data_IF_983707132679
#
_entry.id   IF_983707132679
#
_cell.length_a   1.000
_cell.length_b   1.000
_cell.length_c   1.000
_cell.angle_alpha   90.00
_cell.angle_beta   90.00
_cell.angle_gamma   90.00
#
_symmetry.space_group_name_H-M   'P 1'
#
loop_
_entity.id
_entity.type
_entity.pdbx_description
1 polymer ?
#
# COMPACT_ATOMS: atom_id res chain seq x y z
N UNK A 1 -7.57 5.26 12.02
CA UNK A 1 -6.34 4.29 11.58
C UNK A 1 -6.60 4.65 10.30
N UNK A 2 -7.39 4.59 8.80
CA UNK A 2 -6.83 4.75 7.79
C UNK A 2 -6.43 6.43 7.29
N UNK A 3 -8.03 7.32 8.01
CA UNK A 3 -7.73 8.53 7.63
C UNK A 3 -6.40 9.43 8.15
N UNK A 4 -5.88 9.02 9.62
CA UNK A 4 -4.88 9.31 10.21
C UNK A 4 -3.94 8.87 9.16
N UNK A 5 -2.98 8.02 8.66
CA UNK A 5 -2.37 7.67 7.44
C UNK A 5 -2.40 8.08 6.17
N UNK A 6 -3.90 8.41 6.36
CA UNK A 6 -3.67 9.10 4.85
C UNK A 6 -3.65 10.33 4.17
N UNK A 7 -3.25 10.70 3.12
CA UNK A 7 -2.49 11.78 2.39
C UNK A 7 -3.76 13.09 2.41
N UNK A 8 -4.98 12.80 1.99
CA UNK A 8 -6.25 13.71 1.47
C UNK A 8 -6.44 14.28 2.32
N UNK A 9 -6.01 15.56 2.17
CA UNK A 9 -6.14 16.92 2.79
C UNK A 9 -7.61 17.58 3.49
N UNK A 10 -8.66 17.25 2.57
CA UNK A 10 -10.01 17.28 2.95
C UNK A 10 -10.30 16.17 4.08
N UNK A 11 -9.53 14.92 4.06
CA UNK A 11 -10.02 14.45 5.15
C UNK A 11 -9.33 14.32 6.44
N UNK A 12 -8.08 14.74 5.98
CA UNK A 12 -7.11 15.45 7.41
C UNK A 12 -7.81 16.18 8.26
N UNK A 13 -8.29 17.30 7.27
CA UNK A 13 -9.25 18.62 8.32
C UNK A 13 -10.34 18.34 8.73
N UNK A 14 -11.43 17.02 7.95
CA UNK A 14 -12.94 17.05 8.55
C UNK A 14 -12.62 16.33 9.80
N UNK A 15 -11.41 15.37 10.20
CA UNK A 15 -11.20 14.48 11.16
C UNK A 15 -10.31 15.33 12.44
N UNK A 16 -9.71 16.16 12.10
CA UNK A 16 -8.42 16.60 12.64
C UNK A 16 -8.41 16.54 13.98
N UNK A 17 -9.33 16.10 14.57
CA UNK A 17 -9.85 16.04 16.19
C UNK A 17 -9.74 14.59 16.51
N UNK A 18 -9.97 13.79 15.36
CA UNK A 18 -10.08 12.56 16.18
C UNK A 18 -8.94 11.20 15.22
N UNK A 19 -7.89 12.57 14.78
CA UNK A 19 -6.60 11.47 14.32
C UNK A 19 -5.63 10.86 14.96
N UNK A 20 -5.13 9.66 15.07
CA UNK A 20 -4.50 8.83 15.35
C UNK A 20 -2.97 9.53 15.94
N UNK A 21 -2.42 9.63 17.17
CA UNK A 21 -0.86 10.21 17.53
C UNK A 21 -0.09 9.49 16.53
N UNK A 22 1.33 9.74 16.32
CA UNK A 22 2.17 8.88 16.07
C UNK A 22 2.19 8.54 14.30
N UNK A 23 1.51 9.17 13.68
CA UNK A 23 1.84 9.00 12.18
C UNK A 23 2.23 10.57 11.66
N UNK A 24 3.26 10.32 11.05
CA UNK A 24 3.83 11.36 10.11
C UNK A 24 4.11 11.18 8.68
N UNK A 25 3.69 12.21 7.64
CA UNK A 25 3.50 12.55 6.42
C UNK A 25 4.57 12.79 5.99
N UNK A 26 5.11 12.02 4.78
CA UNK A 26 6.38 12.68 3.69
C UNK A 26 5.23 13.35 2.76
N UNK A 27 6.42 14.29 2.38
CA UNK A 27 6.21 15.68 0.90
C UNK A 27 5.18 14.11 -0.06
N UNK A 28 4.21 15.44 -0.84
CA UNK A 28 4.17 14.24 -2.10
C UNK A 28 4.92 14.34 -2.88
N UNK A 29 4.91 13.26 -4.25
CA UNK A 29 6.01 13.22 -5.13
C UNK A 29 5.13 14.41 -6.18
N UNK A 30 4.32 14.58 -6.46
CA UNK A 30 3.83 15.66 -7.61
C UNK A 30 4.41 16.75 -7.65
N UNK A 31 5.33 17.60 -8.05
CA UNK A 31 6.40 18.32 -7.99
C UNK A 31 5.97 19.07 -9.62
N UNK A 32 5.73 20.72 -9.75
CA UNK A 32 5.15 21.41 -10.18
C UNK A 32 5.76 21.26 -12.13
N UNK A 33 6.76 20.89 -11.66
CA UNK A 33 7.82 20.60 -13.30
C UNK A 33 6.90 19.40 -13.58
N UNK A 34 6.37 18.13 -12.58
CA UNK A 34 5.88 16.98 -13.14
C UNK A 34 4.54 17.09 -13.64
N UNK A 35 3.69 18.15 -13.81
CA UNK A 35 2.07 18.67 -13.79
C UNK A 35 1.62 18.02 -15.07
N UNK A 36 2.31 17.77 -16.35
CA UNK A 36 2.46 17.06 -17.58
C UNK A 36 2.76 16.50 -18.14
N UNK A 37 3.99 15.58 -17.19
CA UNK A 37 4.24 14.06 -17.47
C UNK A 37 3.65 13.23 -17.43
N UNK A 38 3.70 12.18 -18.84
CA UNK A 38 3.01 11.03 -18.93
C UNK A 38 4.07 9.94 -18.45
N UNK A 39 3.44 9.26 -17.47
CA UNK A 39 4.05 8.13 -16.78
C UNK A 39 5.08 8.82 -16.05
N UNK A 40 6.39 7.82 -15.36
CA UNK A 40 7.22 8.16 -14.01
C UNK A 40 7.91 9.51 -14.69
N UNK A 41 7.73 10.24 -13.93
CA UNK A 41 8.90 11.59 -13.99
C UNK A 41 10.29 10.90 -13.51
N UNK A 42 11.25 11.84 -14.84
CA UNK A 42 12.64 11.06 -14.80
C UNK A 42 13.19 11.92 -13.42
N UNK A 43 12.80 12.74 -12.51
CA UNK A 43 13.50 13.33 -11.20
C UNK A 43 12.46 13.35 -9.91
N UNK A 44 13.21 13.63 -8.78
CA UNK A 44 12.67 13.44 -7.84
C UNK A 44 12.47 11.97 -6.64
N UNK A 45 13.07 11.02 -7.17
CA UNK A 45 13.50 10.21 -6.50
C UNK A 45 13.56 10.26 -5.22
N UNK A 46 14.78 11.50 -4.65
CA UNK A 46 15.34 11.71 -3.92
C UNK A 46 14.08 12.35 -2.68
N UNK A 47 13.16 12.49 -3.04
CA UNK A 47 11.64 13.00 -2.10
C UNK A 47 11.69 12.06 -1.26
N UNK A 48 12.25 9.97 -1.31
CA UNK A 48 12.09 9.36 -0.85
C UNK A 48 12.87 9.51 0.70
N UNK A 49 14.03 10.74 0.45
CA UNK A 49 14.96 10.68 1.57
C UNK A 49 14.06 11.54 2.81
N UNK A 50 13.25 12.30 2.66
CA UNK A 50 12.06 12.46 4.20
C UNK A 50 12.17 11.78 4.87
N UNK A 51 11.82 9.68 4.57
CA UNK A 51 12.31 9.07 5.65
C UNK A 51 13.30 8.57 6.19
N UNK A 52 14.65 9.66 5.60
CA UNK A 52 15.58 9.22 6.49
C UNK A 52 15.82 10.32 7.31
N UNK A 53 15.13 11.33 6.61
CA UNK A 53 15.28 12.94 7.67
C UNK A 53 14.06 12.22 8.86
N UNK A 54 13.12 11.92 8.75
CA UNK A 54 12.32 11.34 9.77
C UNK A 54 12.97 10.75 10.79
N UNK A 55 13.55 9.55 10.41
CA UNK A 55 14.21 8.30 10.70
C UNK A 55 15.30 9.36 11.72
N UNK A 56 16.41 10.01 11.16
CA UNK A 56 16.95 11.00 11.70
C UNK A 56 16.37 11.77 13.05
N UNK A 57 15.28 12.16 13.18
CA UNK A 57 14.64 13.46 13.72
C UNK A 57 13.58 12.86 15.07
N UNK A 58 13.18 11.15 14.70
CA UNK A 58 12.78 10.77 15.40
C UNK A 58 13.21 8.92 16.13
N UNK A 59 14.39 8.83 15.76
CA UNK A 59 15.03 7.45 15.85
C UNK A 59 14.09 6.93 14.88
N UNK A 60 14.70 5.80 14.27
CA UNK A 60 14.50 5.01 13.33
C UNK A 60 13.40 3.36 13.92
N UNK A 61 14.09 2.98 15.16
CA UNK A 61 13.56 2.42 16.14
C UNK A 61 11.71 2.72 16.71
N UNK A 62 11.54 3.81 16.48
CA UNK A 62 10.29 4.58 16.72
C UNK A 62 9.56 4.66 15.63
N UNK A 63 9.67 3.88 14.51
CA UNK A 63 9.06 3.85 13.24
C UNK A 63 8.98 2.12 13.03
N UNK A 64 7.32 2.24 12.81
CA UNK A 64 7.37 0.65 12.64
C UNK A 64 6.89 0.45 11.40
N UNK A 65 6.27 1.43 10.28
CA UNK A 65 6.20 0.95 8.53
C UNK A 65 6.10 2.52 8.17
N UNK A 66 6.12 2.30 7.00
CA UNK A 66 6.16 3.35 5.65
C UNK A 66 4.84 2.82 4.90
N UNK A 67 3.65 3.44 4.84
CA UNK A 67 3.01 3.01 3.49
C UNK A 67 2.91 3.96 2.48
N UNK A 68 2.25 3.45 1.61
CA UNK A 68 2.44 4.32 -0.09
C UNK A 68 1.86 3.66 -0.78
N UNK A 69 0.74 4.64 -2.05
CA UNK A 69 0.48 4.10 -2.90
C UNK A 69 1.25 3.53 -3.90
N UNK A 70 1.72 2.66 -4.45
CA UNK A 70 2.38 2.51 -6.04
C UNK A 70 1.79 3.71 -6.80
N UNK A 71 1.13 4.01 -7.12
CA UNK A 71 0.63 5.13 -8.00
C UNK A 71 -0.73 5.73 -7.51
N UNK A 72 -0.39 7.36 -6.54
CA UNK A 72 -1.07 7.65 -5.50
C UNK A 72 -2.62 7.90 -6.41
N UNK A 73 -3.36 7.24 -6.43
CA UNK A 73 -4.83 6.86 -6.93
C UNK A 73 -5.81 8.24 -6.82
N UNK A 74 -6.41 8.25 -5.85
CA UNK A 74 -7.55 9.48 -5.16
C UNK A 74 -7.30 11.00 -5.21
N UNK A 75 -5.45 11.06 -5.40
CA UNK A 75 -5.27 12.88 -5.14
C UNK A 75 -5.28 13.19 -6.56
N UNK A 76 -5.46 12.29 -7.87
CA UNK A 76 -5.49 12.48 -8.89
C UNK A 76 -4.22 11.78 -10.23
N UNK A 77 -3.73 10.48 -9.66
CA UNK A 77 -3.61 9.62 -10.31
C UNK A 77 -1.83 10.33 -10.65
N UNK A 78 -1.48 10.42 -9.29
CA UNK A 78 -0.11 10.59 -9.15
C UNK A 78 0.74 9.40 -9.31
N UNK A 79 1.59 9.19 -10.29
CA UNK A 79 3.00 8.21 -10.38
C UNK A 79 4.27 8.65 -10.04
N UNK A 80 4.73 8.28 -9.24
CA UNK A 80 5.99 8.26 -9.05
C UNK A 80 6.99 8.54 -9.47
N UNK A 81 7.77 9.43 -9.13
CA UNK A 81 9.12 9.41 -10.07
C UNK A 81 9.79 8.01 -9.85
N UNK A 82 10.51 7.74 -11.18
CA UNK A 82 12.01 6.69 -11.51
C UNK A 82 12.41 6.47 -10.12
N UNK A 83 12.83 5.66 -9.64
CA UNK A 83 13.42 4.97 -8.65
C UNK A 83 13.43 5.83 -6.87
N UNK A 84 12.02 6.17 -7.22
CA UNK A 84 11.01 6.53 -5.61
C UNK A 84 11.04 5.75 -4.96
N UNK A 85 10.36 4.39 -5.50
CA UNK A 85 9.91 3.13 -4.64
C UNK A 85 10.80 2.73 -4.04
N UNK A 86 11.87 1.87 -5.01
CA UNK A 86 13.15 1.68 -4.93
C UNK A 86 14.24 2.22 -3.85
N UNK A 87 14.08 3.06 -3.72
CA UNK A 87 14.64 4.60 -2.85
C UNK A 87 14.07 3.94 -1.49
N UNK A 88 12.62 3.95 -1.39
CA UNK A 88 11.89 3.89 -0.03
C UNK A 88 12.22 2.04 0.37
N UNK A 89 12.05 1.35 -0.22
CA UNK A 89 12.57 -0.01 0.13
C UNK A 89 14.01 0.24 0.60
N UNK A 90 14.88 0.83 -0.30
CA UNK A 90 16.11 0.74 0.52
C UNK A 90 16.12 1.20 1.88
N UNK A 91 15.23 2.60 2.04
CA UNK A 91 15.88 3.44 3.39
C UNK A 91 15.04 2.41 4.31
N UNK A 92 14.06 1.46 4.17
CA UNK A 92 12.87 0.59 5.25
C UNK A 92 13.82 -0.38 5.41
N UNK A 93 14.35 -1.10 3.96
CA UNK A 93 16.12 -2.14 4.43
C UNK A 93 16.86 -2.06 5.58
N UNK A 94 17.27 -0.54 5.25
CA UNK A 94 18.47 -0.06 6.20
C UNK A 94 18.28 -0.29 7.55
N UNK A 95 17.06 0.39 7.82
CA UNK A 95 16.25 1.16 9.29
C UNK A 95 15.10 -0.12 10.01
N UNK A 96 15.06 -1.06 8.98
CA UNK A 96 14.62 -2.60 9.59
C UNK A 96 12.98 -1.91 9.67
N UNK A 97 12.54 -0.80 9.07
CA UNK A 97 11.16 -0.19 8.69
C UNK A 97 10.12 -1.15 7.67
N UNK A 98 9.35 -1.71 8.36
CA UNK A 98 7.89 -2.05 7.66
C UNK A 98 7.42 -1.62 6.18
N UNK A 99 7.87 -1.70 4.85
CA UNK A 99 6.92 -1.11 3.58
C UNK A 99 5.49 -2.00 3.16
N UNK A 100 4.68 -0.84 3.40
CA UNK A 100 3.39 -1.52 3.14
C UNK A 100 3.47 -0.51 1.74
N UNK A 101 2.85 -1.46 0.83
CA UNK A 101 1.67 -0.81 -0.59
C UNK A 101 0.48 -1.09 -0.12
N UNK A 102 -0.42 0.47 -0.36
CA UNK A 102 -1.57 0.47 -0.72
C UNK A 102 -1.85 0.20 -1.71
N UNK A 103 -1.91 -1.05 -2.28
CA UNK A 103 -2.75 -1.71 -3.51
C UNK A 103 -4.37 -1.94 -4.18
N UNK A 104 -4.82 -1.04 -3.19
CA UNK A 104 -6.21 -0.53 -3.11
C UNK A 104 -6.44 -0.51 -4.51
N UNK A 105 -6.04 0.41 -5.51
CA UNK A 105 -6.27 1.31 -6.61
C UNK A 105 -5.34 0.60 -7.51
N UNK A 106 -3.91 0.06 -7.37
CA UNK A 106 -2.61 -0.01 -8.40
C UNK A 106 -3.30 -1.41 -8.60
N UNK A 107 -3.79 -2.64 -7.80
CA UNK A 107 -3.68 -4.23 -8.00
C UNK A 107 -4.81 -4.65 -9.12
N UNK A 108 -4.65 -5.71 -8.70
CA UNK A 108 -5.55 -6.48 -10.02
C UNK A 108 -5.62 -6.29 -11.28
N UNK A 109 -4.48 -6.12 -11.77
CA UNK A 109 -4.54 -5.46 -13.24
C UNK A 109 -4.50 -4.38 -13.81
N UNK A 110 -4.68 -3.14 -12.66
CA UNK A 110 -5.04 -1.33 -13.10
C UNK A 110 -4.26 -0.99 -14.17
N UNK A 111 -2.89 -1.65 -14.03
CA UNK A 111 -1.48 -1.04 -14.71
C UNK A 111 -0.95 -2.35 -15.53
N UNK A 112 -1.78 -3.23 -16.25
CA UNK A 112 -1.65 -4.46 -16.85
C UNK A 112 -0.77 -5.01 -16.73
N UNK A 113 -0.17 -5.01 -14.76
CA UNK A 113 0.68 -6.14 -14.22
C UNK A 113 -0.44 -6.27 -13.55
N UNK A 114 -0.50 -7.51 -12.30
CA UNK A 114 -1.02 -8.39 -11.38
C UNK A 114 -1.07 -7.30 -10.29
N UNK A 115 -0.01 -6.31 -9.89
CA UNK A 115 -0.16 -5.08 -8.82
C UNK A 115 1.24 -4.53 -9.26
N UNK A 116 0.94 -3.40 -8.75
CA UNK A 116 2.00 -2.11 -8.84
C UNK A 116 3.39 -2.39 -8.38
N UNK A 117 3.19 -3.59 -7.23
CA UNK A 117 4.72 -4.03 -6.80
C UNK A 117 5.54 -4.72 -7.84
N UNK A 118 5.12 -5.49 -8.70
CA UNK A 118 5.23 -5.91 -9.90
C UNK A 118 5.81 -5.30 -10.63
N UNK A 119 4.83 -4.44 -11.04
CA UNK A 119 4.88 -3.00 -11.96
C UNK A 119 6.31 -2.33 -11.73
N UNK A 120 6.90 -1.73 -10.92
CA UNK A 120 7.70 -0.96 -10.53
C UNK A 120 9.13 -1.94 -9.86
N UNK A 121 8.62 -2.92 -9.27
CA UNK A 121 10.11 -4.26 -9.48
C UNK A 121 10.58 -3.98 -8.04
N UNK A 122 9.92 -3.16 -7.01
CA UNK A 122 9.51 -3.56 -5.85
C UNK A 122 8.67 -4.07 -4.64
N UNK A 123 9.45 -5.16 -3.76
CA UNK A 123 8.17 -6.09 -3.26
C UNK A 123 7.97 -5.73 -1.67
N UNK A 124 6.94 -4.96 -1.39
CA UNK A 124 6.85 -4.46 -0.10
C UNK A 124 6.53 -5.40 1.23
N UNK A 125 6.38 -5.42 2.17
CA UNK A 125 6.73 -6.22 3.73
C UNK A 125 5.28 -6.50 3.44
N UNK A 126 4.33 -5.64 3.75
CA UNK A 126 2.51 -5.76 3.61
C UNK A 126 1.83 -4.97 2.18
N UNK A 127 0.90 -5.81 1.48
CA UNK A 127 0.23 -5.07 1.01
C UNK A 127 -1.36 -4.81 1.01
N UNK A 128 -2.33 -3.60 0.81
CA UNK A 128 -3.63 -4.23 1.37
C UNK A 128 -3.70 -3.58 -0.02
N UNK A 129 -5.50 -4.37 -0.27
CA UNK A 129 -6.13 -5.04 -1.65
C UNK A 129 -7.49 -4.61 -1.20
N UNK A 130 -8.38 -4.13 -2.35
CA UNK A 130 -9.70 -4.01 -2.24
C UNK A 130 -10.10 -3.92 -3.80
N UNK A 131 -10.99 -3.28 -3.78
CA UNK A 131 -11.86 -2.99 -5.25
C UNK A 131 -11.95 -4.14 -6.25
N UNK A 132 -10.67 -4.30 -7.17
CA UNK A 132 -10.94 -5.07 -8.15
C UNK A 132 -10.56 -6.13 -7.49
N UNK A 133 -10.48 -6.67 -6.12
CA UNK A 133 -11.01 -7.84 -5.53
C UNK A 133 -11.66 -8.32 -5.74
N UNK A 134 -12.97 -8.04 -5.88
CA UNK A 134 -14.67 -8.38 -6.25
C UNK A 134 -14.59 -7.68 -7.12
N UNK A 135 -14.22 -7.22 -7.91
CA UNK A 135 -14.95 -5.50 -8.67
C UNK A 135 -16.30 -5.04 -8.20
N UNK A 136 -16.09 -4.84 -6.97
CA UNK A 136 -17.40 -3.89 -6.32
C UNK A 136 -18.48 -4.51 -6.56
N UNK A 137 -18.70 -5.93 -6.47
CA UNK A 137 -19.44 -6.67 -6.24
C UNK A 137 -20.57 -7.20 -5.14
N UNK A 138 -19.17 -7.20 -4.05
CA UNK A 138 -19.60 -7.54 -3.00
C UNK A 138 -18.00 -6.84 -1.91
N UNK A 139 -18.63 -6.10 -0.85
CA UNK A 139 -17.63 -5.60 -0.09
C UNK A 139 -16.33 -6.70 0.04
N UNK A 140 -14.98 -6.63 0.03
CA UNK A 140 -14.16 -6.92 0.63
C UNK A 140 -12.49 -6.26 0.58
N UNK A 141 -12.03 -6.56 1.90
CA UNK A 141 -10.69 -5.76 1.96
C UNK A 141 -9.35 -7.24 2.09
N UNK A 142 -8.23 -7.35 1.56
CA UNK A 142 -7.32 -8.05 1.58
C UNK A 142 -6.23 -7.50 1.95
N UNK A 143 -5.34 -7.95 2.98
CA UNK A 143 -3.95 -7.67 3.63
C UNK A 143 -3.32 -9.01 3.51
N UNK A 144 -2.46 -8.76 2.64
CA UNK A 144 -1.25 -9.63 2.18
C UNK A 144 0.09 -9.28 2.84
N UNK A 145 1.11 -10.48 3.86
CA UNK A 145 2.08 -9.83 4.74
C UNK A 145 3.23 -11.01 4.66
N UNK A 146 4.13 -10.83 4.19
CA UNK A 146 5.56 -12.06 4.15
C UNK A 146 5.00 -12.81 5.34
N UNK A 147 5.42 -14.10 5.24
CA UNK A 147 5.44 -15.37 6.01
C UNK A 147 6.40 -15.11 7.80
N UNK A 148 7.54 -14.10 7.78
CA UNK A 148 7.84 -13.90 8.58
C UNK A 148 7.44 -12.88 9.67
N UNK A 149 6.73 -11.88 9.15
CA UNK A 149 5.77 -11.28 10.05
C UNK A 149 4.54 -12.20 10.81
N UNK A 150 3.97 -12.58 9.96
CA UNK A 150 2.97 -13.80 10.28
C UNK A 150 3.37 -14.83 11.59
N UNK A 151 4.60 -15.61 11.43
CA UNK A 151 5.66 -16.37 12.06
C UNK A 151 6.22 -15.75 12.85
N UNK A 152 6.17 -14.23 13.01
CA UNK A 152 7.00 -13.76 14.28
C UNK A 152 5.79 -13.03 15.34
N UNK A 153 4.62 -13.12 14.40
CA UNK A 153 3.71 -12.99 15.66
C UNK A 153 2.96 -14.51 16.09
N UNK A 154 3.08 -15.23 15.65
CA UNK A 154 2.44 -16.43 16.37
C UNK A 154 3.81 -16.91 17.16
N UNK A 155 4.79 -16.66 16.51
CA UNK A 155 5.94 -17.49 17.96
C UNK A 155 6.10 -16.82 19.03
N UNK A 156 5.90 -15.47 18.86
CA UNK A 156 6.10 -14.86 20.27
C UNK A 156 4.81 -14.33 21.25
N UNK A 157 3.61 -14.92 20.93
CA UNK A 157 2.66 -15.19 21.53
C UNK A 157 2.75 -15.83 22.47
N UNK A 158 1.68 -15.34 23.67
CA UNK A 158 2.29 -15.64 24.86
C UNK A 158 1.39 -16.99 25.38
N UNK A 159 2.14 -18.05 26.00
CA UNK A 159 1.28 -19.14 25.91
C UNK A 159 -0.45 -19.51 26.43
N UNK A 160 -1.20 -19.45 25.02
CA UNK A 160 -2.56 -20.03 25.80
C UNK A 160 -3.15 -18.98 25.80
N UNK A 161 -2.79 -17.72 25.27
CA UNK A 161 -4.01 -16.67 24.38
C UNK A 161 -4.03 -16.84 23.28
N UNK A 162 -4.90 -15.90 22.26
CA UNK A 162 -4.82 -16.19 20.83
C UNK A 162 -4.00 -15.02 20.40
N UNK A 163 -3.25 -16.37 19.30
CA UNK A 163 -1.75 -15.35 19.00
C UNK A 163 -2.21 -13.93 18.31
N UNK A 164 -2.85 -13.57 17.67
CA UNK A 164 -3.21 -11.90 16.86
C UNK A 164 -4.82 -11.84 17.41
N UNK A 165 -4.84 -11.04 18.33
CA UNK A 165 -6.17 -10.60 18.67
C UNK A 165 -6.74 -9.72 17.30
N UNK A 166 -7.36 -10.44 16.40
CA UNK A 166 -7.66 -10.01 15.52
C UNK A 166 -9.02 -10.80 14.62
N UNK A 167 -10.11 -10.34 14.47
CA UNK A 167 -11.14 -10.58 13.93
C UNK A 167 -12.22 -9.71 13.84
N UNK A 168 -12.58 -9.30 12.09
CA UNK A 168 -13.67 -9.08 12.00
C UNK A 168 -14.59 -9.88 12.02
N UNK A 169 -16.13 -10.04 12.28
CA UNK A 169 -17.03 -11.11 12.41
C UNK A 169 -17.08 -11.39 10.81
N UNK A 170 -17.10 -10.09 9.95
CA UNK A 170 -17.57 -10.91 8.61
C UNK A 170 -16.15 -11.15 7.51
N UNK A 171 -15.07 -11.34 7.91
CA UNK A 171 -13.99 -11.97 7.32
C UNK A 171 -14.16 -13.02 6.91
N UNK A 172 -14.03 -13.20 5.18
CA UNK A 172 -14.30 -14.39 4.86
C UNK A 172 -15.36 -14.72 4.51
N UNK A 173 -16.46 -13.64 4.43
CA UNK A 173 -18.04 -14.01 3.72
C UNK A 173 -17.92 -15.10 2.88
N UNK A 174 -18.52 -15.32 2.69
CA UNK A 174 -19.01 -16.80 1.70
C UNK A 174 -19.03 -15.99 0.02
N UNK A 175 -19.65 -15.20 -0.03
CA UNK A 175 -20.41 -14.51 -1.08
C UNK A 175 -19.24 -13.32 -1.82
N UNK A 176 -18.48 -12.86 -0.50
CA UNK A 176 -17.27 -12.32 -1.05
C UNK A 176 -16.21 -12.81 -1.67
N UNK A 177 -15.77 -14.12 -0.87
CA UNK A 177 -14.64 -15.46 -1.42
C UNK A 177 -15.21 -15.73 -2.81
N UNK A 178 -16.39 -15.77 -3.22
CA UNK A 178 -16.90 -16.62 -4.33
C UNK A 178 -17.00 -16.10 -5.24
N UNK A 179 -17.35 -14.14 -5.21
CA UNK A 179 -17.09 -13.05 -5.97
C UNK A 179 -15.20 -12.97 -6.67
N UNK A 180 -14.63 -12.70 -5.37
CA UNK A 180 -13.29 -12.97 -5.51
C UNK A 180 -12.75 -13.78 -6.57
N UNK A 181 -13.20 -15.47 -6.34
CA UNK A 181 -12.69 -16.12 -7.10
C UNK A 181 -13.01 -16.07 -8.63
N UNK A 182 -14.03 -15.65 -8.75
CA UNK A 182 -14.96 -15.54 -9.85
C UNK A 182 -14.37 -14.45 -10.92
N UNK A 183 -14.04 -13.60 -10.08
CA UNK A 183 -13.12 -12.32 -10.74
C UNK A 183 -11.89 -12.73 -11.28
N UNK A 184 -11.25 -13.74 -10.39
CA UNK A 184 -9.74 -14.55 -10.48
C UNK A 184 -9.37 -15.30 -11.79
N UNK A 185 -11.16 -16.02 -12.05
CA UNK A 185 -11.04 -17.06 -13.09
C UNK A 185 -11.14 -15.98 -14.88
N UNK A 186 -11.70 -14.88 -14.46
CA UNK A 186 -11.93 -13.86 -15.35
C UNK A 186 -10.46 -13.16 -15.34
N UNK A 187 -10.28 -12.99 -14.83
CA UNK A 187 -8.67 -12.24 -14.99
C UNK A 187 -8.15 -13.33 -15.80
N UNK A 188 -7.57 -14.47 -15.63
CA UNK A 188 -7.35 -15.34 -16.32
C UNK A 188 -7.82 -15.52 -17.70
N UNK A 189 -8.72 -16.27 -17.76
CA UNK A 189 -9.69 -16.52 -18.93
C UNK A 189 -9.50 -15.53 -19.92
N UNK A 190 -9.61 -14.19 -19.88
CA UNK A 190 -10.09 -13.23 -20.30
C UNK A 190 -8.55 -12.17 -20.72
N UNK A 191 -7.50 -12.65 -20.36
CA UNK A 191 -6.16 -11.89 -20.16
C UNK A 191 -5.87 -10.67 -20.06
N UNK A 192 -6.76 -10.21 -18.82
CA UNK A 192 -6.92 -9.01 -18.38
C UNK A 192 -5.73 -7.71 -18.67
N UNK A 193 -4.51 -8.56 -17.89
CA UNK A 193 -3.66 -7.77 -17.39
C UNK A 193 -2.76 -7.84 -18.96
N UNK A 194 -2.80 -8.23 -20.54
CA UNK A 194 -2.42 -8.09 -21.52
C UNK A 194 -3.08 -6.99 -22.02
N UNK A 195 -4.86 -6.71 -21.69
CA UNK A 195 -5.34 -6.41 -22.52
C UNK A 195 -5.87 -4.82 -21.69
N UNK A 196 -5.09 -4.38 -20.51
CA UNK A 196 -4.96 -3.50 -19.77
C UNK A 196 -3.78 -2.67 -20.72
N UNK A 197 -2.63 -3.21 -21.14
CA UNK A 197 -1.55 -2.26 -21.30
C UNK A 197 -1.84 -2.04 -23.18
N UNK A 198 -2.30 -3.03 -23.38
CA UNK A 198 -2.80 -2.48 -25.05
C UNK A 198 -3.67 -1.21 -25.11
#
# INVERSE_FOLDING_TARGET
GATSVGGMINNVKTFASVLMPGVLHMRHTHLPEHKFVSGQPETGAEMADDLERICINFGAENIAACIVEPVAGSTGTLVPPKGYLQRLREICDKHGILLIFDEVITGWGRMGSPFGSQEFGVTPDIMTMAKATTNGISPMGVVACKDEIYDGIVDNAPKGTIELFHGYTYSGIPISVAAALAVQDIIEKDDIFKRAKE
#
